data_IF_878953582505
#
_entry.id   IF_878953582505
#
_cell.length_a   1.000
_cell.length_b   1.000
_cell.length_c   1.000
_cell.angle_alpha   90.00
_cell.angle_beta   90.00
_cell.angle_gamma   90.00
#
_symmetry.space_group_name_H-M   'P 1'
#
loop_
_entity.id
_entity.type
_entity.pdbx_description
1 polymer ?
#
# COMPACT_ATOMS: atom_id res chain seq x y z
N UNK A 1 19.31 -39.97 62.89
CA UNK A 1 19.94 -39.56 61.73
C UNK A 1 19.00 -39.56 60.57
N UNK A 2 18.79 -38.40 60.57
CA UNK A 2 17.65 -37.78 59.32
C UNK A 2 18.31 -37.37 58.43
N UNK A 3 17.75 -37.61 57.15
CA UNK A 3 18.27 -37.31 55.88
C UNK A 3 17.53 -36.02 55.58
N UNK A 4 18.11 -34.69 55.04
CA UNK A 4 17.41 -33.86 54.42
C UNK A 4 17.83 -33.69 53.13
N UNK A 5 16.62 -33.90 52.34
CA UNK A 5 16.69 -34.16 51.13
C UNK A 5 16.33 -32.87 50.26
N UNK A 6 17.05 -31.73 49.66
CA UNK A 6 17.14 -30.44 49.37
C UNK A 6 16.47 -30.73 47.61
N UNK A 7 15.92 -30.47 47.66
CA UNK A 7 15.33 -29.96 46.02
C UNK A 7 15.70 -28.61 45.55
N UNK A 8 16.62 -28.83 44.53
CA UNK A 8 17.01 -27.90 43.65
C UNK A 8 15.75 -27.80 42.78
N UNK A 9 15.08 -26.42 42.91
CA UNK A 9 14.22 -26.23 42.00
C UNK A 9 14.76 -25.06 41.09
N UNK A 10 15.60 -25.96 39.31
CA UNK A 10 16.07 -25.70 38.72
C UNK A 10 15.19 -24.44 37.56
N UNK A 11 14.90 -22.87 38.21
CA UNK A 11 13.94 -22.28 37.32
C UNK A 11 14.66 -22.01 36.17
N UNK A 12 13.80 -22.51 34.86
CA UNK A 12 14.61 -22.37 33.55
C UNK A 12 13.49 -20.91 33.31
N UNK A 13 14.42 -19.93 33.43
CA UNK A 13 13.81 -18.53 32.80
C UNK A 13 13.79 -18.35 31.20
N UNK A 14 13.04 -18.99 30.66
CA UNK A 14 12.95 -18.13 29.60
C UNK A 14 13.21 -17.02 29.21
N UNK A 15 14.23 -16.64 28.95
CA UNK A 15 14.38 -15.32 28.04
C UNK A 15 14.13 -15.26 26.97
N UNK A 16 12.73 -14.89 26.57
CA UNK A 16 12.23 -14.59 25.21
C UNK A 16 13.42 -13.30 24.74
N UNK A 17 14.39 -13.79 24.43
CA UNK A 17 14.85 -12.52 23.65
C UNK A 17 13.82 -11.73 22.58
N UNK A 18 13.09 -10.67 23.13
CA UNK A 18 13.04 -9.90 22.55
C UNK A 18 13.88 -9.20 21.39
N UNK A 19 13.98 -9.42 20.02
CA UNK A 19 14.77 -9.11 19.00
C UNK A 19 14.76 -7.27 19.33
N UNK A 20 15.58 -6.56 19.67
CA UNK A 20 15.91 -4.94 19.11
C UNK A 20 15.33 -4.72 18.40
N UNK A 21 14.17 -3.84 18.27
CA UNK A 21 13.39 -3.23 16.77
C UNK A 21 14.55 -2.83 15.77
N UNK A 22 15.65 -2.37 16.39
CA UNK A 22 16.58 -2.16 15.41
C UNK A 22 17.27 -3.17 14.68
N UNK A 23 17.44 -4.32 15.52
CA UNK A 23 18.23 -5.95 14.99
C UNK A 23 16.95 -6.47 13.91
N UNK A 24 15.89 -6.08 13.92
CA UNK A 24 14.61 -6.16 12.93
C UNK A 24 14.87 -5.33 12.31
N UNK A 25 14.71 -3.92 12.21
CA UNK A 25 15.14 -3.10 10.71
C UNK A 25 16.51 -3.69 9.94
N UNK A 26 17.40 -3.96 10.67
CA UNK A 26 19.09 -4.02 9.93
C UNK A 26 18.56 -5.35 8.83
N UNK A 27 17.82 -6.65 10.06
CA UNK A 27 17.86 -7.48 9.32
C UNK A 27 17.00 -7.44 7.98
N UNK A 28 16.05 -7.09 8.28
CA UNK A 28 14.98 -6.80 6.91
C UNK A 28 15.76 -6.17 5.44
N UNK A 29 16.43 -5.31 5.81
CA UNK A 29 17.63 -4.38 5.17
C UNK A 29 18.46 -5.18 4.17
N UNK A 30 18.78 -5.74 5.19
CA UNK A 30 19.61 -6.90 4.47
C UNK A 30 19.66 -8.36 3.60
N UNK A 31 18.38 -8.56 3.78
CA UNK A 31 17.37 -9.40 3.14
C UNK A 31 17.13 -9.06 2.26
N UNK A 32 16.50 -7.57 2.34
CA UNK A 32 15.87 -6.67 0.89
C UNK A 32 16.99 -6.77 -0.31
N UNK A 33 18.75 -6.13 0.29
CA UNK A 33 19.62 -6.49 -0.81
C UNK A 33 19.83 -7.57 -1.25
N UNK A 34 19.39 -8.69 -0.57
CA UNK A 34 19.99 -9.51 -1.08
C UNK A 34 18.75 -10.11 -2.32
N UNK A 35 17.44 -9.62 -1.79
CA UNK A 35 16.63 -10.47 -2.53
C UNK A 35 15.78 -8.96 -4.19
N UNK A 36 16.24 -8.20 -3.58
CA UNK A 36 16.32 -7.39 -4.86
C UNK A 36 17.42 -7.31 -5.94
N UNK A 37 18.96 -7.57 -5.69
CA UNK A 37 19.77 -8.27 -6.10
C UNK A 37 19.68 -9.49 -7.42
N UNK A 38 18.54 -10.43 -6.51
CA UNK A 38 18.12 -11.37 -7.43
C UNK A 38 16.93 -11.42 -7.99
N UNK A 39 15.85 -9.93 -7.85
CA UNK A 39 15.53 -9.47 -8.46
C UNK A 39 15.45 -9.12 -10.01
N UNK A 40 16.33 -8.71 -10.05
CA UNK A 40 17.30 -7.99 -11.08
C UNK A 40 18.01 -8.98 -11.82
N UNK A 41 18.81 -10.36 -11.91
CA UNK A 41 18.72 -11.27 -12.21
C UNK A 41 17.53 -12.19 -12.86
N UNK A 42 16.50 -12.13 -12.12
CA UNK A 42 14.98 -12.57 -13.09
C UNK A 42 14.82 -11.80 -13.94
N UNK A 43 14.44 -10.33 -13.56
CA UNK A 43 14.25 -9.39 -14.66
C UNK A 43 14.80 -9.67 -15.63
N UNK A 44 16.44 -9.54 -16.14
CA UNK A 44 17.43 -10.05 -16.95
C UNK A 44 17.13 -11.41 -17.83
N UNK A 45 16.47 -12.10 -16.96
CA UNK A 45 15.99 -13.27 -17.96
C UNK A 45 14.24 -13.02 -18.40
N UNK A 46 13.73 -12.47 -18.07
CA UNK A 46 12.49 -11.99 -18.77
C UNK A 46 12.87 -11.17 -19.95
N UNK A 47 13.97 -9.96 -19.28
CA UNK A 47 13.71 -9.24 -21.02
C UNK A 47 14.61 -9.57 -22.06
N UNK A 48 15.19 -11.17 -21.88
CA UNK A 48 16.05 -11.75 -22.54
C UNK A 48 14.63 -12.98 -23.55
N UNK A 49 13.50 -12.58 -22.81
CA UNK A 49 12.73 -14.15 -23.23
C UNK A 49 11.33 -13.36 -24.14
N UNK A 50 11.48 -12.00 -24.27
CA UNK A 50 10.65 -11.16 -25.27
C UNK A 50 10.84 -10.07 -25.70
N UNK A 51 9.81 -9.76 -26.69
CA UNK A 51 10.42 -8.31 -27.08
C UNK A 51 9.37 -7.23 -26.55
N UNK A 52 8.81 -7.44 -25.48
CA UNK A 52 7.47 -6.70 -25.00
C UNK A 52 8.56 -5.88 -23.94
N UNK A 53 7.78 -4.46 -23.96
CA UNK A 53 8.10 -3.15 -23.61
C UNK A 53 7.67 -3.49 -22.05
N UNK A 54 8.50 -4.04 -21.12
CA UNK A 54 8.01 -4.64 -19.74
C UNK A 54 8.87 -3.00 -19.28
N UNK A 55 8.32 -2.73 -17.76
CA UNK A 55 9.07 -2.04 -17.00
C UNK A 55 9.63 -2.57 -15.53
N UNK A 56 8.63 -2.76 -14.34
CA UNK A 56 8.87 -3.57 -13.71
C UNK A 56 8.29 -4.44 -13.02
N UNK A 57 8.95 -5.47 -12.00
CA UNK A 57 8.25 -6.50 -11.45
C UNK A 57 6.03 -6.41 -11.02
N UNK A 58 6.18 -7.48 -10.40
CA UNK A 58 4.38 -7.15 -10.27
C UNK A 58 4.07 -8.52 -9.27
N UNK A 59 3.89 -9.59 -9.88
CA UNK A 59 4.20 -10.58 -8.78
C UNK A 59 5.12 -11.76 -9.53
N UNK A 60 4.40 -13.06 -8.83
CA UNK A 60 4.70 -14.69 -9.57
C UNK A 60 3.52 -14.84 -9.94
N UNK A 61 3.47 -15.78 -11.24
CA UNK A 61 2.49 -16.17 -12.08
C UNK A 61 2.20 -17.11 -11.74
N UNK A 62 1.10 -17.83 -11.89
CA UNK A 62 0.75 -19.06 -11.49
C UNK A 62 1.51 -20.58 -12.03
N UNK A 63 2.82 -20.35 -12.32
CA UNK A 63 4.12 -21.32 -12.90
C UNK A 63 4.73 -21.34 -12.49
N UNK A 64 4.74 -20.30 -11.68
CA UNK A 64 6.37 -19.84 -10.53
C UNK A 64 7.25 -18.72 -11.21
N UNK A 65 6.74 -18.30 -12.49
CA UNK A 65 7.78 -17.48 -12.81
C UNK A 65 7.69 -16.02 -12.80
N UNK A 66 8.66 -15.01 -12.64
CA UNK A 66 8.67 -13.46 -12.41
C UNK A 66 7.52 -12.76 -13.64
N UNK A 67 6.40 -12.11 -13.28
CA UNK A 67 5.43 -11.27 -13.91
C UNK A 67 5.79 -10.22 -13.86
N UNK A 68 6.62 -9.54 -14.96
CA UNK A 68 6.37 -8.24 -15.10
C UNK A 68 5.94 -7.23 -16.00
N UNK A 69 5.28 -6.30 -15.75
CA UNK A 69 4.41 -5.06 -16.42
C UNK A 69 4.79 -4.07 -17.07
N UNK A 70 4.38 -3.34 -18.16
CA UNK A 70 4.32 -2.70 -18.50
C UNK A 70 4.60 -0.85 -17.93
N UNK A 71 4.89 0.42 -18.00
CA UNK A 71 5.02 1.12 -17.04
C UNK A 71 3.44 1.50 -17.62
N UNK A 72 2.86 2.05 -17.84
CA UNK A 72 0.97 2.29 -17.85
C UNK A 72 0.63 1.24 -16.80
N UNK A 73 1.04 0.01 -15.97
CA UNK A 73 0.13 -0.77 -15.30
C UNK A 73 0.27 0.03 -14.10
N UNK A 74 -0.86 -0.01 -13.04
CA UNK A 74 -0.76 1.04 -11.42
C UNK A 74 -0.02 0.98 -10.81
N UNK A 75 0.69 -0.86 -10.73
CA UNK A 75 1.77 -0.90 -9.75
C UNK A 75 3.13 -0.61 -10.26
N UNK A 76 3.54 -0.17 -11.15
CA UNK A 76 4.40 -0.16 -11.78
C UNK A 76 6.05 1.20 -11.01
N UNK A 77 5.19 2.11 -10.09
CA UNK A 77 5.85 2.24 -9.24
C UNK A 77 6.08 1.86 -8.10
N UNK A 78 6.28 0.83 -7.54
CA UNK A 78 6.23 0.34 -6.61
C UNK A 78 7.77 -0.17 -6.74
N UNK A 79 8.59 -0.85 -7.45
CA UNK A 79 9.56 -1.42 -7.59
C UNK A 79 10.43 -0.29 -7.65
N UNK A 80 10.46 0.44 -8.35
CA UNK A 80 11.54 1.68 -8.38
C UNK A 80 11.64 2.44 -6.53
N UNK A 81 10.41 2.55 -6.26
CA UNK A 81 9.78 3.12 -5.02
C UNK A 81 10.70 1.90 -3.56
N UNK A 82 10.96 0.81 -3.77
CA UNK A 82 11.87 0.04 -2.91
C UNK A 82 13.04 0.19 -2.89
N UNK A 83 13.37 0.28 -4.67
CA UNK A 83 15.07 0.43 -4.66
C UNK A 83 15.40 2.26 -4.15
N UNK A 84 15.03 2.81 -4.40
CA UNK A 84 14.88 4.10 -3.56
C UNK A 84 14.61 4.58 -1.82
N UNK A 85 14.35 3.31 -1.16
CA UNK A 85 14.34 3.02 0.21
C UNK A 85 15.45 1.98 0.29
N UNK A 86 16.14 1.42 -0.83
CA UNK A 86 17.24 1.30 -0.15
C UNK A 86 18.36 1.86 -0.24
N UNK A 87 18.52 3.25 -1.23
CA UNK A 87 19.30 3.83 -1.53
C UNK A 87 19.17 4.97 0.02
N UNK A 88 18.17 4.86 0.65
CA UNK A 88 17.68 5.72 1.65
C UNK A 88 18.52 5.34 3.06
N UNK A 89 18.35 3.91 3.08
CA UNK A 89 18.67 3.07 3.92
C UNK A 89 20.71 2.96 4.02
N UNK A 90 20.75 2.67 2.76
CA UNK A 90 22.21 1.84 2.89
C UNK A 90 23.63 3.30 2.35
N UNK A 91 22.62 4.31 1.11
CA UNK A 91 24.05 5.41 1.04
C UNK A 91 24.37 5.29 -0.39
N UNK A 92 24.21 3.40 -0.44
CA UNK A 92 24.62 3.22 -1.65
C UNK A 92 24.60 3.36 -3.44
N UNK A 93 25.44 4.07 -3.50
CA UNK A 93 24.87 4.25 -4.90
C UNK A 93 24.75 3.50 -6.50
N UNK A 94 24.98 2.11 -5.93
CA UNK A 94 24.61 1.03 -6.77
C UNK A 94 23.04 1.52 -6.67
N UNK A 95 22.37 1.61 -5.46
CA UNK A 95 20.88 1.20 -5.01
C UNK A 95 20.33 2.38 -5.76
N UNK A 96 20.67 3.57 -6.01
CA UNK A 96 20.22 5.04 -6.21
C UNK A 96 20.68 4.93 -7.74
N UNK A 97 21.43 4.39 -8.45
CA UNK A 97 21.41 3.93 -9.76
C UNK A 97 20.33 2.85 -10.54
N UNK A 98 20.17 1.95 -9.59
CA UNK A 98 19.44 0.77 -10.07
C UNK A 98 17.88 1.67 -9.88
N UNK A 99 17.44 2.61 -9.05
CA UNK A 99 16.36 3.22 -8.70
C UNK A 99 16.04 4.38 -9.55
N UNK A 100 16.89 5.20 -10.36
CA UNK A 100 16.86 5.84 -11.39
C UNK A 100 16.77 5.31 -12.40
N UNK A 101 17.73 4.59 -13.14
CA UNK A 101 16.82 3.81 -14.52
C UNK A 101 16.10 2.72 -14.23
N UNK A 102 15.10 2.71 -13.25
CA UNK A 102 13.38 1.88 -13.02
C UNK A 102 12.83 3.18 -12.89
N UNK A 103 12.87 3.66 -12.37
CA UNK A 103 12.18 4.99 -12.22
C UNK A 103 11.68 6.07 -13.80
N UNK A 104 12.36 5.87 -14.71
CA UNK A 104 13.24 6.65 -15.69
C UNK A 104 12.20 6.28 -16.68
N UNK A 105 11.97 4.81 -16.44
CA UNK A 105 11.11 3.76 -17.51
C UNK A 105 9.72 4.46 -17.13
N UNK A 106 9.31 4.59 -16.63
CA UNK A 106 7.80 5.47 -16.37
C UNK A 106 7.81 6.66 -16.73
N UNK A 107 8.36 7.36 -17.44
CA UNK A 107 8.20 9.09 -17.85
C UNK A 107 7.03 9.42 -18.66
N UNK A 108 6.97 8.60 -19.21
CA UNK A 108 5.66 8.75 -20.40
C UNK A 108 4.59 9.04 -19.76
N UNK A 109 4.32 8.10 -18.58
CA UNK A 109 3.17 8.08 -17.76
C UNK A 109 2.41 9.16 -17.02
N UNK A 110 3.56 10.74 -16.71
CA UNK A 110 3.06 11.41 -16.33
C UNK A 110 2.17 12.32 -17.52
N UNK A 111 1.53 11.52 -18.85
CA UNK A 111 0.59 12.25 -19.56
C UNK A 111 -0.80 10.94 -19.50
N UNK A 112 -0.19 10.00 -18.90
CA UNK A 112 -1.53 8.83 -18.55
C UNK A 112 -2.90 9.64 -17.93
N UNK A 113 -3.69 9.80 -18.65
CA UNK A 113 -5.07 10.44 -18.07
C UNK A 113 -6.31 9.27 -18.05
N UNK A 114 -5.82 8.05 -18.11
CA UNK A 114 -6.79 7.19 -18.36
C UNK A 114 -6.89 6.22 -16.83
N UNK A 115 -6.21 6.50 -15.89
CA UNK A 115 -6.39 5.99 -14.52
C UNK A 115 -6.16 7.34 -13.24
N UNK A 116 -6.52 6.89 -12.10
CA UNK A 116 -5.94 7.84 -11.25
C UNK A 116 -5.17 7.19 -10.35
N UNK A 117 -4.46 5.89 -10.80
CA UNK A 117 -3.26 5.53 -9.79
C UNK A 117 -1.80 6.29 -10.18
N UNK A 118 -2.04 7.82 -10.67
CA UNK A 118 -0.74 8.31 -10.61
C UNK A 118 -0.05 9.07 -9.28
N UNK A 119 -0.34 8.86 -8.01
CA UNK A 119 -0.03 8.44 -6.86
C UNK A 119 1.07 7.10 -6.92
N UNK A 120 0.10 6.18 -7.43
CA UNK A 120 0.95 5.00 -7.03
C UNK A 120 2.20 4.60 -8.28
N UNK A 121 1.84 4.87 -9.04
CA UNK A 121 2.74 5.47 -10.56
C UNK A 121 4.16 6.07 -10.20
N UNK A 122 3.79 7.17 -10.32
CA UNK A 122 4.83 8.70 -10.16
C UNK A 122 5.23 8.90 -8.96
N UNK A 123 4.40 9.26 -8.01
CA UNK A 123 5.06 9.67 -6.25
C UNK A 123 5.80 8.47 -5.50
N UNK A 124 5.14 6.50 -5.61
CA UNK A 124 5.97 6.08 -5.01
C UNK A 124 7.61 6.17 -5.65
N UNK A 125 7.32 6.60 -7.30
CA UNK A 125 8.69 6.37 -7.54
C UNK A 125 9.38 8.12 -7.77
N UNK A 126 8.85 8.13 -8.83
CA UNK A 126 9.65 10.00 -8.51
C UNK A 126 9.63 10.42 -7.72
N UNK A 127 8.43 10.33 -6.91
CA UNK A 127 8.37 11.24 -5.91
C UNK A 127 9.46 11.01 -4.70
N UNK A 128 9.67 9.60 -4.13
CA UNK A 128 11.26 9.18 -3.73
C UNK A 128 12.28 9.47 -4.16
N UNK A 129 12.03 9.56 -5.23
CA UNK A 129 13.58 10.07 -6.75
C UNK A 129 13.60 11.58 -6.03
N UNK A 130 12.87 12.28 -5.82
CA UNK A 130 12.43 14.02 -5.56
C UNK A 130 13.19 14.04 -4.41
N UNK A 131 12.67 13.51 -4.01
CA UNK A 131 13.25 13.79 -2.24
C UNK A 131 14.14 12.78 -1.94
N UNK A 132 14.63 12.43 -2.22
CA UNK A 132 16.06 12.17 -1.84
C UNK A 132 17.30 12.55 -3.18
N UNK A 133 16.83 13.14 -3.93
CA UNK A 133 18.16 13.95 -4.94
C UNK A 133 17.80 15.67 -5.14
N UNK A 134 16.75 15.95 -5.11
CA UNK A 134 16.19 17.21 -5.70
C UNK A 134 16.60 17.30 -6.84
N UNK A 135 16.13 16.27 -8.19
CA UNK A 135 15.78 16.94 -9.53
C UNK A 135 15.36 17.07 -9.82
N UNK A 136 15.45 18.57 -10.65
CA UNK A 136 14.52 19.29 -11.35
C UNK A 136 13.88 18.52 -12.06
N UNK A 137 14.44 17.90 -12.80
CA UNK A 137 13.24 17.08 -13.77
C UNK A 137 12.17 16.23 -13.74
N UNK A 138 12.55 15.50 -12.23
CA UNK A 138 11.63 14.79 -11.38
C UNK A 138 10.34 16.05 -11.03
N UNK A 139 10.86 16.39 -10.26
CA UNK A 139 10.14 17.75 -9.75
C UNK A 139 9.29 18.11 -10.86
N UNK A 140 9.27 18.54 -12.28
CA UNK A 140 8.63 18.76 -13.67
C UNK A 140 7.45 17.54 -13.77
N UNK A 141 8.48 16.21 -13.98
CA UNK A 141 7.52 14.86 -14.33
C UNK A 141 6.63 15.17 -13.32
N UNK A 142 6.70 14.88 -12.04
CA UNK A 142 5.53 14.93 -10.61
C UNK A 142 4.34 15.87 -11.44
N UNK A 143 4.83 17.31 -11.12
CA UNK A 143 3.84 18.19 -11.82
C UNK A 143 2.77 18.17 -12.96
N UNK A 144 3.57 17.70 -13.57
CA UNK A 144 3.06 17.70 -14.90
C UNK A 144 1.65 15.98 -14.42
N UNK A 145 2.45 15.11 -13.27
CA UNK A 145 1.34 14.28 -13.13
C UNK A 145 0.31 14.41 -12.38
N UNK A 146 0.33 15.50 -11.20
CA UNK A 146 -0.39 16.19 -10.54
C UNK A 146 -1.64 16.92 -11.50
N UNK A 147 -0.99 17.75 -12.21
CA UNK A 147 -2.41 18.72 -13.47
C UNK A 147 -2.71 17.63 -14.04
N UNK A 148 -1.68 15.88 -14.98
CA UNK A 148 -2.83 14.62 -15.54
C UNK A 148 -4.28 14.36 -14.37
N UNK A 149 -3.73 14.46 -13.18
CA UNK A 149 -4.61 13.21 -12.49
C UNK A 149 -6.01 14.48 -12.54
N UNK A 150 -5.49 15.65 -11.38
CA UNK A 150 -7.07 16.31 -11.70
C UNK A 150 -7.80 16.14 -12.90
N UNK A 151 -7.51 16.20 -14.32
CA UNK A 151 -8.27 16.17 -15.44
C UNK A 151 -9.20 15.60 -15.20
N UNK A 152 -8.90 14.39 -14.46
CA UNK A 152 -10.27 13.15 -14.21
C UNK A 152 -11.29 13.81 -12.63
N UNK A 153 -11.11 14.91 -12.04
CA UNK A 153 -11.79 15.44 -11.35
C UNK A 153 -13.54 16.20 -12.01
N UNK A 154 -14.62 15.48 -11.20
CA UNK A 154 -15.79 16.40 -11.61
C UNK A 154 -16.19 16.76 -10.38
N UNK A 155 -16.19 18.27 -10.59
CA UNK A 155 -17.16 19.10 -9.15
C UNK A 155 -18.08 18.80 -9.16
N UNK A 156 -19.39 18.54 -9.84
CA UNK A 156 -20.59 17.46 -9.62
C UNK A 156 -20.25 16.72 -8.67
N UNK A 157 -19.45 15.90 -8.55
CA UNK A 157 -19.38 14.76 -7.91
C UNK A 157 -18.74 15.03 -6.96
N UNK A 158 -17.91 15.62 -6.76
CA UNK A 158 -16.49 16.03 -5.90
C UNK A 158 -15.49 15.11 -5.69
N UNK A 159 -15.44 14.12 -6.57
CA UNK A 159 -14.13 13.25 -6.61
C UNK A 159 -13.29 13.08 -7.91
N UNK A 160 -12.22 12.52 -7.76
CA UNK A 160 -11.36 12.13 -9.13
C UNK A 160 -12.03 10.69 -9.14
N UNK A 161 -11.93 10.21 -10.97
CA UNK A 161 -12.74 9.02 -11.41
C UNK A 161 -11.65 8.26 -11.46
N UNK A 162 -11.74 7.32 -10.96
CA UNK A 162 -10.95 5.57 -10.96
C UNK A 162 -10.21 4.90 -12.36
N UNK A 163 -11.47 4.79 -13.11
CA UNK A 163 -11.17 4.03 -14.27
C UNK A 163 -11.92 4.40 -15.48
N UNK A 164 -12.24 3.79 -16.63
CA UNK A 164 -13.00 4.44 -18.05
C UNK A 164 -13.40 3.30 -18.18
N UNK A 165 -13.05 2.17 -18.05
CA UNK A 165 -13.78 0.24 -18.34
C UNK A 165 -14.75 0.03 -17.60
N UNK A 166 -15.40 -0.95 -18.23
CA UNK A 166 -16.81 -1.35 -17.69
C UNK A 166 -17.89 -0.38 -17.50
N UNK A 167 -17.92 0.31 -18.78
CA UNK A 167 -19.37 1.90 -18.59
C UNK A 167 -20.23 1.38 -18.78
N UNK A 168 -20.55 -0.03 -19.09
CA UNK A 168 -21.86 -0.74 -18.70
C UNK A 168 -22.13 -1.03 -17.47
N UNK A 169 -21.62 -1.18 -16.67
CA UNK A 169 -21.79 -1.21 -15.16
C UNK A 169 -21.92 0.04 -14.43
N UNK A 170 -21.18 0.76 -14.26
CA UNK A 170 -20.44 1.95 -14.14
C UNK A 170 -20.27 3.56 -14.71
N UNK A 171 -21.06 4.49 -13.87
CA UNK A 171 -20.52 5.87 -15.28
C UNK A 171 -19.71 6.78 -14.51
N UNK A 172 -19.23 6.81 -13.09
CA UNK A 172 -18.43 7.50 -12.90
C UNK A 172 -18.09 6.81 -11.53
N UNK A 173 -16.95 5.67 -11.57
CA UNK A 173 -16.66 4.82 -10.51
C UNK A 173 -15.56 5.61 -10.12
N UNK A 174 -15.59 5.83 -8.46
CA UNK A 174 -14.69 6.08 -7.43
C UNK A 174 -14.26 5.12 -6.52
N UNK A 175 -12.83 4.25 -6.28
CA UNK A 175 -12.58 3.48 -5.52
C UNK A 175 -11.73 4.01 -4.26
N UNK A 176 -12.29 3.57 -2.87
CA UNK A 176 -11.27 3.82 -1.79
C UNK A 176 -9.51 4.04 -2.16
N UNK A 177 -9.25 3.92 -2.83
CA UNK A 177 -7.74 3.26 -3.53
C UNK A 177 -7.09 4.57 -3.85
N UNK A 178 -8.16 5.37 -4.33
CA UNK A 178 -7.88 6.80 -5.11
C UNK A 178 -7.43 7.82 -3.80
N UNK A 179 -7.67 7.15 -2.15
CA UNK A 179 -7.39 7.94 -1.02
C UNK A 179 -5.86 7.83 -1.50
N UNK A 180 -5.08 6.61 -1.66
CA UNK A 180 -3.69 7.03 -2.00
C UNK A 180 -3.28 7.39 -3.10
N UNK A 181 -3.68 8.47 -3.79
CA UNK A 181 -3.22 8.78 -4.97
C UNK A 181 -3.22 10.56 -4.50
N UNK A 182 -3.96 10.72 -3.29
CA UNK A 182 -4.24 12.26 -2.98
C UNK A 182 -2.75 13.01 -2.77
N UNK A 183 -1.67 12.27 -2.13
CA UNK A 183 -0.62 12.60 -1.58
C UNK A 183 0.33 13.34 -2.84
N UNK A 184 0.46 12.54 -4.03
CA UNK A 184 1.01 13.89 -5.41
C UNK A 184 0.20 14.95 -5.11
N UNK A 185 -1.10 14.97 -4.83
CA UNK A 185 -1.89 16.85 -5.00
C UNK A 185 -1.39 17.47 -3.88
N UNK A 186 -1.47 16.77 -2.72
CA UNK A 186 -0.70 17.91 -1.78
C UNK A 186 0.85 18.32 -2.05
N UNK A 187 1.41 17.20 -2.13
CA UNK A 187 2.63 17.43 -2.68
C UNK A 187 2.59 18.84 -4.10
N UNK A 188 2.26 18.17 -4.53
CA UNK A 188 1.84 19.58 -6.00
C UNK A 188 1.72 21.21 -5.70
N UNK A 189 0.75 20.89 -4.74
CA UNK A 189 0.27 22.66 -4.08
C UNK A 189 1.33 22.66 -2.98
N UNK A 190 1.95 21.83 -2.19
CA UNK A 190 3.59 22.74 -1.28
C UNK A 190 4.11 23.38 -2.04
N UNK A 191 4.53 22.28 -3.50
CA UNK A 191 5.57 22.73 -4.58
C UNK A 191 5.24 24.10 -5.54
N UNK A 192 4.14 24.21 -5.98
CA UNK A 192 4.14 25.19 -6.75
C UNK A 192 2.55 25.89 -5.74
N UNK A 193 2.15 25.60 -5.05
CA UNK A 193 1.27 26.94 -4.44
C UNK A 193 -0.24 26.56 -5.17
N UNK A 194 0.01 26.21 -6.01
CA UNK A 194 -1.69 26.39 -6.83
C UNK A 194 -2.86 25.38 -5.82
N UNK A 195 -3.58 26.02 -5.59
CA UNK A 195 -4.73 25.54 -4.47
C UNK A 195 -5.78 25.09 -5.12
N UNK A 196 -5.68 24.48 -6.84
CA UNK A 196 -6.41 23.70 -7.30
C UNK A 196 -6.09 22.25 -6.62
N UNK A 197 -4.76 21.82 -6.93
CA UNK A 197 -4.48 20.30 -6.31
C UNK A 197 -5.05 20.18 -5.01
N UNK A 198 -4.96 21.14 -3.76
CA UNK A 198 -5.57 21.21 -2.45
C UNK A 198 -6.77 20.69 -2.52
N UNK A 199 -7.87 21.99 -3.37
CA UNK A 199 -8.98 21.93 -3.52
C UNK A 199 -9.35 20.46 -3.78
N UNK A 200 -9.09 19.80 -5.00
CA UNK A 200 -9.30 18.46 -5.42
C UNK A 200 -8.86 17.45 -4.55
N UNK A 201 -8.04 17.58 -3.97
CA UNK A 201 -7.79 16.35 -2.86
C UNK A 201 -8.44 16.44 -1.92
N UNK A 202 -9.31 17.78 -0.76
CA UNK A 202 -9.96 17.77 0.22
C UNK A 202 -11.33 17.55 -0.28
N UNK A 203 -11.93 17.92 -1.09
CA UNK A 203 -13.29 17.74 -2.00
C UNK A 203 -13.28 15.76 -2.30
N UNK A 204 -12.30 15.50 -3.20
CA UNK A 204 -12.04 13.89 -2.62
C UNK A 204 -12.50 13.30 -1.73
N UNK A 205 -11.40 13.55 -0.65
CA UNK A 205 -11.75 12.83 1.02
C UNK A 205 -12.28 13.13 1.33
N UNK A 206 -13.66 14.19 1.27
CA UNK A 206 -14.80 14.56 1.92
C UNK A 206 -15.92 13.72 1.34
N UNK A 207 -15.55 13.66 -0.04
CA UNK A 207 -16.63 12.94 -0.69
C UNK A 207 -17.17 11.35 -0.50
N UNK A 208 -15.24 11.04 -0.09
CA UNK A 208 -14.78 9.77 -0.02
C UNK A 208 -15.25 9.27 1.61
N UNK A 209 -14.85 10.45 2.36
CA UNK A 209 -15.76 10.03 3.57
C UNK A 209 -17.12 10.05 4.15
N UNK A 210 -17.97 10.68 3.34
CA UNK A 210 -19.37 10.72 3.49
C UNK A 210 -20.37 9.39 2.46
N UNK A 211 -19.18 8.93 1.26
CA UNK A 211 -20.32 7.84 0.76
C UNK A 211 -19.53 6.33 0.69
N UNK A 212 -18.33 6.19 1.26
CA UNK A 212 -17.91 5.04 1.14
C UNK A 212 -17.74 4.17 2.43
N UNK A 213 -17.99 5.50 3.47
CA UNK A 213 -18.04 4.24 5.16
C UNK A 213 -19.80 3.94 4.85
N UNK A 214 -19.93 2.81 5.79
CA UNK A 214 -20.92 1.88 6.57
C UNK A 214 -20.95 3.18 8.10
N UNK A 215 -21.59 2.35 8.68
CA UNK A 215 -21.76 3.33 9.99
C UNK A 215 -20.52 2.64 11.18
N UNK A 216 -20.29 1.48 10.06
CA UNK A 216 -19.34 0.57 11.68
C UNK A 216 -18.47 1.38 11.53
N UNK A 217 -18.27 1.90 10.26
CA UNK A 217 -16.46 2.19 9.34
C UNK A 217 -16.23 1.14 8.62
N UNK A 218 -16.58 0.62 8.17
CA UNK A 218 -16.05 -0.34 6.91
C UNK A 218 -16.66 0.23 5.80
N UNK A 219 -15.58 -0.30 4.70
CA UNK A 219 -15.54 0.70 3.65
C UNK A 219 -16.30 -0.18 2.57
N UNK A 220 -17.18 0.57 1.92
CA UNK A 220 -17.53 0.06 0.43
C UNK A 220 -15.87 0.36 -0.57
N UNK A 221 -16.32 -0.64 -1.95
CA UNK A 221 -14.66 -0.43 -2.44
C UNK A 221 -14.96 0.27 -3.71
N UNK A 222 -16.35 0.52 -4.18
CA UNK A 222 -16.78 1.15 -5.20
C UNK A 222 -18.19 1.84 -4.98
N UNK A 223 -17.99 3.30 -5.39
CA UNK A 223 -18.88 4.27 -5.68
C UNK A 223 -19.24 4.81 -6.56
N UNK A 224 -20.41 4.36 -7.39
CA UNK A 224 -20.36 5.30 -8.72
C UNK A 224 -21.40 6.35 -8.58
N UNK A 225 -21.37 7.24 -9.33
CA UNK A 225 -21.94 8.51 -9.30
C UNK A 225 -22.42 9.14 -10.49
N UNK A 226 -23.85 10.16 -10.84
CA UNK A 226 -24.22 10.71 -11.58
C UNK A 226 -23.65 11.46 -11.90
N UNK A 227 -22.45 11.68 -12.86
CA UNK A 227 -22.21 12.62 -13.62
C UNK A 227 -22.54 14.14 -13.90
N UNK A 228 -24.12 14.49 -13.54
CA UNK A 228 -24.63 15.76 -13.86
C UNK A 228 -25.34 16.25 -12.31
N UNK A 229 -25.52 15.65 -11.56
CA UNK A 229 -25.72 15.70 -10.33
C UNK A 229 -25.06 15.33 -9.31
N UNK A 230 -24.04 14.61 -9.28
CA UNK A 230 -23.45 14.11 -8.10
C UNK A 230 -23.92 13.44 -7.27
N UNK A 231 -25.04 12.61 -7.60
CA UNK A 231 -25.83 11.52 -7.09
C UNK A 231 -25.15 9.93 -6.68
N UNK A 232 -25.35 9.61 -5.53
CA UNK A 232 -25.26 8.13 -5.55
C UNK A 232 -25.49 7.27 -6.53
N UNK A 233 -25.43 6.47 -7.35
CA UNK A 233 -26.02 5.70 -7.86
C UNK A 233 -26.02 4.22 -7.36
N UNK A 234 -24.81 3.88 -7.35
CA UNK A 234 -24.48 2.24 -6.69
C UNK A 234 -23.10 2.42 -5.73
N UNK A 235 -23.12 1.47 -4.83
CA UNK A 235 -22.12 1.17 -3.46
C UNK A 235 -21.96 -0.23 -4.16
N UNK A 236 -21.11 -0.54 -4.71
CA UNK A 236 -20.38 -1.92 -5.08
C UNK A 236 -18.99 -2.59 -4.67
N UNK A 237 -18.83 -3.62 -4.63
CA UNK A 237 -17.13 -4.32 -4.71
C UNK A 237 -16.69 -4.54 -6.45
N UNK A 238 -15.37 -4.48 -6.58
CA UNK A 238 -14.83 -4.73 -7.35
C UNK A 238 -14.10 -6.32 -7.01
N UNK A 239 -13.46 -5.67 -5.52
CA UNK A 239 -12.29 -7.05 -5.67
C UNK A 239 -12.54 -7.67 -4.59
N UNK A 240 -13.70 -7.15 -3.00
CA UNK A 240 -14.20 -7.56 -2.41
C UNK A 240 -15.25 -8.89 -2.70
N UNK A 241 -15.22 -9.59 -1.14
CA UNK A 241 -15.78 -10.71 -1.70
C UNK A 241 -17.44 -10.30 -1.88
N UNK A 242 -18.68 -9.11 -1.37
CA UNK A 242 -19.70 -9.04 -1.90
C UNK A 242 -19.84 -7.39 -1.65
N UNK A 243 -20.87 -6.52 -2.56
CA UNK A 243 -20.89 -5.39 -2.19
C UNK A 243 -21.47 -4.90 -0.50
N UNK A 244 -21.58 -5.89 0.10
CA UNK A 244 -21.97 -5.47 1.81
C UNK A 244 -20.58 -5.84 2.66
N UNK A 245 -19.35 -6.46 1.86
CA UNK A 245 -18.42 -7.13 2.81
C UNK A 245 -16.94 -5.99 2.36
N UNK A 246 -16.23 -6.04 3.49
CA UNK A 246 -15.29 -5.26 3.62
C UNK A 246 -14.02 -5.43 3.33
N UNK A 247 -13.18 -5.45 2.29
CA UNK A 247 -12.16 -5.63 1.72
C UNK A 247 -11.26 -4.79 2.50
N UNK A 248 -10.21 -6.40 2.79
CA UNK A 248 -9.13 -5.53 3.56
C UNK A 248 -8.48 -4.79 3.22
N UNK A 249 -7.67 -4.48 2.12
CA UNK A 249 -6.87 -3.75 1.63
C UNK A 249 -7.48 -2.42 0.99
N UNK A 250 -9.19 -2.29 1.23
CA UNK A 250 -9.76 -1.27 1.21
C UNK A 250 -9.59 -0.39 2.52
N UNK A 251 -9.79 -1.56 3.49
CA UNK A 251 -9.43 -0.79 4.88
C UNK A 251 -8.38 0.07 4.82
N UNK A 252 -7.41 -0.77 4.71
CA UNK A 252 -6.12 -0.16 5.05
C UNK A 252 -5.71 1.19 3.96
N UNK A 253 -5.66 0.89 2.45
CA UNK A 253 -5.97 1.84 1.78
C UNK A 253 -6.69 3.38 2.54
N UNK A 254 -8.13 3.02 3.00
CA UNK A 254 -8.54 3.80 3.76
C UNK A 254 -7.64 4.71 5.26
N UNK A 255 -7.67 3.82 5.73
CA UNK A 255 -6.74 4.17 7.06
C UNK A 255 -5.03 4.99 6.45
N UNK A 256 -4.79 4.67 5.69
CA UNK A 256 -3.42 5.26 5.50
C UNK A 256 -4.21 6.54 4.97
N UNK A 257 -4.63 6.41 3.77
CA UNK A 257 -5.11 7.59 3.13
C UNK A 257 -5.57 9.04 4.14
N UNK A 258 -6.36 8.51 4.76
CA UNK A 258 -7.01 9.51 5.88
C UNK A 258 -5.71 9.90 6.98
N UNK A 259 -5.07 9.20 7.25
CA UNK A 259 -4.14 9.53 8.18
C UNK A 259 -3.08 10.57 7.27
N UNK A 260 -2.58 10.22 6.48
CA UNK A 260 -2.15 11.04 4.89
C UNK A 260 -2.91 12.54 4.72
N UNK A 261 -4.28 12.54 4.54
CA UNK A 261 -4.52 13.68 4.57
C UNK A 261 -4.79 14.52 5.88
N UNK A 262 -4.88 14.10 7.17
CA UNK A 262 -4.36 15.04 8.55
C UNK A 262 -3.59 15.60 8.42
N UNK A 263 -2.15 14.59 7.97
CA UNK A 263 -0.46 15.24 7.77
C UNK A 263 -0.59 16.84 6.96
N UNK A 264 -1.14 16.35 6.12
CA UNK A 264 -1.32 17.14 4.49
C UNK A 264 -2.14 18.75 5.35
N UNK A 265 -3.22 18.24 5.82
CA UNK A 265 -4.34 19.50 5.87
C UNK A 265 -4.21 19.76 7.49
N UNK A 266 -3.90 19.13 8.46
CA UNK A 266 -4.18 19.32 9.79
C UNK A 266 -5.99 19.37 10.38
N UNK A 267 -6.69 18.94 8.98
CA UNK A 267 -8.35 18.83 9.23
C UNK A 267 -8.30 17.91 10.27
N UNK A 268 -9.36 18.22 11.19
CA UNK A 268 -9.48 17.16 12.49
C UNK A 268 -10.60 16.20 12.15
N UNK A 269 -11.41 16.20 11.18
CA UNK A 269 -12.09 15.42 10.60
C UNK A 269 -11.17 14.06 9.98
N UNK A 270 -10.50 14.46 8.97
CA UNK A 270 -9.47 12.98 8.49
C UNK A 270 -8.69 12.26 9.67
N UNK A 271 -8.02 12.67 10.94
CA UNK A 271 -7.72 12.09 11.89
C UNK A 271 -8.91 11.32 12.70
N UNK A 272 -9.79 11.61 12.92
CA UNK A 272 -11.30 11.22 13.43
C UNK A 272 -11.21 9.68 12.75
N UNK A 273 -11.64 10.04 11.32
CA UNK A 273 -11.69 8.84 10.64
C UNK A 273 -11.02 8.08 10.14
N UNK A 274 -9.56 8.24 10.64
CA UNK A 274 -8.43 7.48 10.57
C UNK A 274 -8.74 6.30 11.96
N UNK A 275 -8.91 7.16 12.99
CA UNK A 275 -8.96 6.37 14.28
C UNK A 275 -10.32 5.35 14.39
N UNK A 276 -10.92 5.86 13.63
CA UNK A 276 -12.27 4.75 13.25
C UNK A 276 -12.28 3.72 12.16
N UNK A 277 -11.26 4.12 10.96
CA UNK A 277 -11.53 2.86 10.32
C UNK A 277 -10.01 1.95 11.41
N UNK A 278 -9.22 2.67 12.03
CA UNK A 278 -8.44 1.30 12.83
C UNK A 278 -9.07 0.87 13.91
N UNK A 279 -10.08 1.31 14.45
CA UNK A 279 -11.00 0.76 15.58
C UNK A 279 -11.26 -0.19 15.10
N UNK A 280 -11.95 0.02 13.79
CA UNK A 280 -12.82 -1.26 12.84
C UNK A 280 -12.25 -2.49 12.48
N UNK A 281 -10.99 -2.12 12.13
CA UNK A 281 -9.90 -3.30 11.79
C UNK A 281 -9.29 -4.13 13.19
N UNK A 282 -8.87 -3.07 14.04
CA UNK A 282 -8.73 -3.88 15.44
C UNK A 282 -9.73 -4.83 16.58
N UNK A 283 -11.14 -4.35 16.31
CA UNK A 283 -12.35 -4.85 16.50
C UNK A 283 -12.76 -5.45 15.89
N UNK A 284 -12.50 -6.12 14.73
CA UNK A 284 -13.28 -7.61 13.88
C UNK A 284 -12.69 -8.54 13.73
N UNK A 285 -13.76 -9.10 14.28
CA UNK A 285 -13.45 -10.76 14.89
C UNK A 285 -13.13 -11.46 14.03
N UNK A 286 -12.85 -11.41 12.95
CA UNK A 286 -12.26 -12.13 11.68
C UNK A 286 -10.65 -11.64 11.82
N UNK A 287 -10.18 -10.60 12.49
CA UNK A 287 -8.81 -10.52 12.02
C UNK A 287 -8.03 -11.49 12.79
N UNK A 288 -7.36 -12.56 12.61
CA UNK A 288 -6.43 -13.55 13.10
C UNK A 288 -5.36 -12.41 14.14
N UNK A 289 -4.98 -13.26 14.88
CA UNK A 289 -4.03 -13.36 16.33
C UNK A 289 -2.85 -13.06 15.76
N UNK A 290 -1.84 -13.26 14.63
CA UNK A 290 -0.55 -12.61 13.73
C UNK A 290 -1.21 -11.50 13.46
N UNK A 291 -2.35 -10.44 13.32
CA UNK A 291 -2.70 -9.11 12.70
C UNK A 291 -2.52 -9.31 11.06
N UNK A 292 -2.24 -10.40 10.46
CA UNK A 292 -2.66 -10.12 9.35
C UNK A 292 -3.96 -10.85 8.41
N UNK A 293 -4.42 -9.77 8.21
CA UNK A 293 -5.94 -10.54 7.55
C UNK A 293 -6.21 -10.90 6.62
N UNK A 294 -7.10 -12.00 6.25
CA UNK A 294 -7.87 -12.44 5.01
C UNK A 294 -7.99 -11.28 4.07
N UNK A 295 -7.95 -12.11 3.16
CA UNK A 295 -8.61 -10.98 1.67
C UNK A 295 -9.82 -10.16 1.81
N UNK A 296 -10.80 -10.59 2.79
CA UNK A 296 -11.61 -9.79 2.85
C UNK A 296 -12.33 -10.12 4.33
N UNK A 297 -12.36 -9.12 5.20
CA UNK A 297 -13.25 -9.48 6.37
C UNK A 297 -14.63 -10.58 6.75
N UNK A 298 -15.19 -10.43 5.74
CA UNK A 298 -16.53 -11.02 5.39
C UNK A 298 -16.21 -12.46 4.55
N UNK A 299 -15.00 -12.82 4.32
CA UNK A 299 -15.07 -13.82 3.72
C UNK A 299 -15.54 -15.22 4.26
N UNK A 300 -16.64 -16.10 3.16
CA UNK A 300 -17.17 -16.92 3.76
C UNK A 300 -16.34 -17.95 4.15
N UNK A 301 -15.38 -19.00 4.18
CA UNK A 301 -14.82 -19.58 4.22
C UNK A 301 -13.44 -19.32 5.70
N UNK A 302 -13.23 -18.36 6.31
CA UNK A 302 -12.86 -17.90 7.09
C UNK A 302 -12.93 -19.33 8.25
N UNK A 303 -11.64 -19.79 8.76
CA UNK A 303 -10.27 -19.40 8.86
C UNK A 303 -9.52 -19.92 8.12
N UNK A 304 -9.87 -20.66 6.51
CA UNK A 304 -9.60 -21.41 5.68
C UNK A 304 -9.25 -20.45 4.11
N UNK A 305 -9.34 -19.21 4.68
CA UNK A 305 -9.47 -18.11 3.51
C UNK A 305 -7.99 -17.93 3.08
N UNK A 306 -7.80 -17.48 1.78
CA UNK A 306 -5.87 -16.93 1.58
C UNK A 306 -5.86 -15.36 2.53
N UNK A 307 -5.16 -14.83 3.07
CA UNK A 307 -4.17 -14.25 3.83
C UNK A 307 -4.16 -12.78 2.72
N UNK A 308 -4.05 -11.52 2.97
CA UNK A 308 -3.56 -10.39 2.28
C UNK A 308 -2.95 -9.76 2.71
N UNK A 309 -1.61 -10.09 2.83
CA UNK A 309 -0.08 -9.09 3.61
C UNK A 309 -0.03 -8.35 3.08
N UNK A 310 -0.66 -7.61 1.91
CA UNK A 310 -0.38 -6.10 1.65
C UNK A 310 -1.04 -5.39 2.12
N UNK A 311 -2.70 -5.72 2.65
CA UNK A 311 -3.16 -5.21 3.58
C UNK A 311 -2.33 -4.73 5.05
N UNK A 312 -1.90 -5.76 5.38
CA UNK A 312 -1.09 -5.66 6.86
C UNK A 312 0.28 -4.50 6.83
N UNK A 313 1.11 -4.93 5.74
CA UNK A 313 1.87 -3.66 5.69
C UNK A 313 1.49 -2.09 5.03
N UNK A 314 0.10 -2.54 4.22
CA UNK A 314 0.27 -0.91 4.25
C UNK A 314 -0.71 -0.27 5.91
N UNK A 315 -1.30 -1.21 6.57
CA UNK A 315 -2.26 -1.10 7.89
C UNK A 315 -1.01 -0.73 8.93
N UNK A 316 0.54 -1.82 8.77
CA UNK A 316 1.52 -1.06 9.62
C UNK A 316 2.12 0.68 9.19
N UNK A 317 2.29 0.92 7.68
CA UNK A 317 2.84 2.41 7.74
C UNK A 317 1.77 2.78 8.27
N UNK A 318 0.82 2.82 8.01
CA UNK A 318 -0.39 4.06 8.45
C UNK A 318 -0.76 4.15 10.05
N UNK A 319 -0.43 3.00 10.86
CA UNK A 319 -0.39 2.91 12.02
C UNK A 319 0.75 3.94 13.13
N UNK A 320 2.38 3.63 12.43
CA UNK A 320 3.54 4.51 12.90
C UNK A 320 2.74 5.75 12.83
N UNK A 321 2.71 6.44 11.36
CA UNK A 321 2.67 7.46 11.09
C UNK A 321 0.97 7.90 12.16
N UNK A 322 -0.29 7.70 12.11
CA UNK A 322 -1.14 8.07 13.35
C UNK A 322 -0.43 7.70 14.39
N UNK A 323 0.09 7.00 15.24
CA UNK A 323 0.86 7.54 16.62
C UNK A 323 1.54 8.76 16.77
N UNK A 324 1.66 9.42 15.82
CA UNK A 324 2.56 10.60 15.91
C UNK A 324 1.20 11.77 16.42
N UNK A 325 0.32 11.37 15.56
CA UNK A 325 -0.81 12.43 15.75
C UNK A 325 -1.98 12.09 16.96
N UNK A 326 -2.00 11.09 17.32
CA UNK A 326 -3.42 10.84 18.61
C UNK A 326 -2.27 9.97 19.69
N UNK A 327 -2.15 10.98 20.47
CA UNK A 327 -1.37 11.05 21.46
C UNK A 327 -1.60 9.72 22.80
N UNK A 328 -2.79 9.41 22.58
CA UNK A 328 -3.75 8.91 23.68
C UNK A 328 -4.00 7.23 23.39
N UNK A 329 -3.82 6.99 22.05
CA UNK A 329 -3.75 5.62 21.13
C UNK A 329 -1.57 5.18 20.89
N UNK A 330 -0.98 6.09 21.25
CA UNK A 330 0.52 6.33 20.58
C UNK A 330 0.86 4.88 20.78
N UNK A 331 1.04 4.58 22.05
CA UNK A 331 1.26 3.03 22.51
C UNK A 331 0.82 1.83 21.51
N UNK A 332 -1.01 1.68 21.80
CA UNK A 332 -1.34 0.74 21.08
C UNK A 332 -1.57 1.13 19.88
N UNK A 333 -0.65 1.77 19.01
CA UNK A 333 -1.04 2.25 17.57
C UNK A 333 0.74 1.56 16.87
N UNK A 334 1.33 1.90 17.94
CA UNK A 334 2.76 1.51 17.73
C UNK A 334 3.13 -0.13 17.65
N UNK A 335 2.27 -0.44 19.00
CA UNK A 335 2.45 -2.02 19.27
C UNK A 335 2.07 -3.04 18.52
N UNK A 336 0.44 -2.31 17.77
CA UNK A 336 0.14 -3.48 16.99
C UNK A 336 1.03 -3.23 15.33
N UNK A 337 1.42 -1.69 15.16
CA UNK A 337 2.20 -2.21 14.09
C UNK A 337 3.66 -2.91 14.00
N UNK A 338 3.94 -3.19 15.03
CA UNK A 338 5.45 -3.95 15.71
C UNK A 338 4.99 -4.97 15.52
N UNK A 339 3.76 -5.87 16.34
CA UNK A 339 3.42 -6.81 15.88
C UNK A 339 3.28 -7.68 14.63
N UNK A 340 2.51 -6.60 13.53
CA UNK A 340 2.52 -6.88 12.14
C UNK A 340 3.43 -7.34 11.75
N UNK A 341 5.11 -5.81 11.65
CA UNK A 341 5.94 -6.13 11.18
C UNK A 341 6.69 -7.52 12.38
N UNK A 342 6.72 -7.68 12.89
CA UNK A 342 7.40 -8.74 13.65
C UNK A 342 7.04 -10.42 12.93
N UNK A 343 5.20 -10.30 12.59
CA UNK A 343 4.97 -11.52 11.90
C UNK A 343 5.41 -11.81 10.73
N UNK A 344 5.10 -10.39 10.22
CA UNK A 344 6.05 -10.62 8.49
C UNK A 344 7.13 -11.04 7.98
N UNK A 345 8.17 -10.55 9.47
CA UNK A 345 9.27 -10.94 9.13
C UNK A 345 9.76 -12.32 9.62
N UNK A 346 8.58 -12.86 10.49
CA UNK A 346 9.14 -14.23 10.97
C UNK A 346 8.29 -15.37 10.09
N UNK A 347 7.20 -15.05 9.34
CA UNK A 347 5.89 -15.84 8.62
C UNK A 347 5.65 -16.13 7.52
N UNK A 348 6.37 -14.59 7.08
CA UNK A 348 5.21 -14.33 5.78
C UNK A 348 6.75 -13.46 4.59
N UNK A 349 8.20 -13.97 5.36
CA UNK A 349 9.28 -13.47 4.36
C UNK A 349 9.36 -15.00 3.44
N UNK A 350 9.81 -14.19 2.39
CA UNK A 350 10.59 -15.27 1.54
C UNK A 350 11.24 -15.93 1.74
N UNK A 351 11.96 -17.03 1.16
CA UNK A 351 13.02 -17.64 1.35
C UNK A 351 14.20 -16.39 0.52
N UNK A 352 15.59 -16.64 1.61
CA UNK A 352 16.65 -16.05 0.45
C UNK A 352 16.98 -16.45 -0.57
N UNK A 353 16.98 -15.55 -1.53
CA UNK A 353 17.28 -15.59 -2.91
C UNK A 353 16.22 -16.67 -3.79
N UNK A 354 14.92 -16.10 -3.36
CA UNK A 354 14.06 -17.34 -3.77
C UNK A 354 12.93 -16.61 -3.78
N UNK A 355 12.04 -17.26 -4.91
CA UNK A 355 10.80 -16.37 -5.19
C UNK A 355 10.60 -15.01 -5.77
N UNK A 356 11.65 -15.02 -6.81
CA UNK A 356 11.74 -14.32 -7.88
C UNK A 356 12.50 -12.44 -7.22
N UNK A 357 12.94 -12.70 -6.06
CA UNK A 357 13.63 -11.79 -5.18
C UNK A 357 12.46 -10.60 -4.59
N UNK A 358 11.10 -10.99 -4.73
CA UNK A 358 10.16 -10.69 -3.57
C UNK A 358 10.48 -10.71 -2.38
N UNK A 359 9.92 -9.75 -1.27
CA UNK A 359 9.99 -10.21 0.06
C UNK A 359 9.28 -10.89 0.88
N UNK A 360 8.00 -10.56 0.54
CA UNK A 360 7.12 -10.82 1.39
C UNK A 360 5.64 -12.04 0.32
N UNK A 361 5.51 -13.00 1.12
CA UNK A 361 4.37 -14.37 0.47
C UNK A 361 3.51 -13.82 0.86
N UNK A 362 2.07 -14.71 0.31
CA UNK A 362 0.87 -14.83 0.73
C UNK A 362 -0.16 -13.14 0.85
N UNK A 363 0.19 -12.06 -0.31
CA UNK A 363 -0.75 -11.70 -0.82
C UNK A 363 -1.83 -12.03 -1.62
N UNK A 364 -3.00 -10.86 -1.19
CA UNK A 364 -4.13 -11.63 -2.41
C UNK A 364 -4.73 -10.37 -2.99
N UNK A 365 -3.97 -10.17 -4.33
CA UNK A 365 -4.87 -8.72 -5.66
C UNK A 365 -6.07 -8.98 -5.56
N UNK A 366 -6.93 -10.49 -6.39
CA UNK A 366 -7.81 -9.96 -6.63
C UNK A 366 -8.60 -11.36 -6.86
N UNK A 367 -9.19 -12.01 -5.66
CA UNK A 367 -9.82 -13.40 -5.44
C UNK A 367 -10.87 -13.52 -6.18
N UNK A 368 -11.68 -12.69 -6.45
CA UNK A 368 -13.25 -12.57 -7.39
C UNK A 368 -12.62 -12.44 -8.60
N UNK A 369 -12.04 -12.00 -9.17
CA UNK A 369 -11.55 -12.81 -10.54
C UNK A 369 -10.62 -13.88 -10.67
N UNK A 370 -9.86 -14.22 -9.53
CA UNK A 370 -8.70 -15.31 -9.59
C UNK A 370 -7.54 -14.63 -10.06
N UNK A 371 -7.25 -13.71 -9.87
CA UNK A 371 -6.15 -12.80 -9.69
C UNK A 371 -5.28 -13.01 -9.17
N UNK A 372 -3.77 -12.93 -8.77
CA UNK A 372 -2.76 -12.64 -7.84
C UNK A 372 -3.40 -13.20 -6.39
N UNK A 373 -4.05 -14.58 -6.14
CA UNK A 373 -4.21 -14.90 -4.80
C UNK A 373 -3.23 -15.90 -4.32
N UNK A 374 -2.48 -15.78 -3.24
CA UNK A 374 -1.61 -16.31 -2.19
C UNK A 374 -0.58 -15.88 -3.08
N UNK A 375 -0.13 -15.22 -3.54
CA UNK A 375 1.28 -14.94 -4.18
C UNK A 375 2.04 -13.74 -3.60
N UNK A 376 3.44 -13.99 -3.90
CA UNK A 376 4.02 -11.84 -3.44
C UNK A 376 3.71 -11.53 -4.79
N UNK A 377 3.42 -10.03 -4.23
CA UNK A 377 2.80 -8.63 -4.93
C UNK A 377 3.86 -7.40 -4.40
N UNK A 378 4.75 -6.45 -5.49
CA UNK A 378 5.24 -5.95 -5.52
C UNK A 378 5.04 -4.65 -4.52
N UNK A 379 3.49 -4.23 -4.33
CA UNK A 379 3.30 -3.16 -3.22
C UNK A 379 3.12 -3.65 -1.62
N UNK A 380 2.63 -4.72 -2.01
CA UNK A 380 3.46 -5.26 0.12
C UNK A 380 4.96 -5.39 -0.06
N UNK A 381 5.78 -5.30 -0.24
CA UNK A 381 7.20 -5.45 -0.68
C UNK A 381 7.37 -3.73 -0.20
N UNK A 382 6.66 -2.82 -1.17
CA UNK A 382 7.10 -1.48 -0.69
C UNK A 382 6.86 -0.64 0.50
N UNK A 383 5.29 -1.42 1.04
CA UNK A 383 5.26 -0.85 2.25
C UNK A 383 5.46 -1.32 3.29
N UNK A 384 6.10 -2.77 3.26
CA UNK A 384 7.05 -3.34 4.53
C UNK A 384 8.55 -2.84 4.88
#
# INVERSE_FOLDING_TARGET
MKLKILFFVFLLVCSSCALDKRDIISSNFDFADIQLKHAFVEMDSVYKSTDKLLANPRNIDPNGFLRMVASHDWTSGFFPGELWYMYEYTKDDFWKEKARKQTELLEQEKWNGSTHDMGFKMYCSYGNGYRLTQDSGYKDILLQSAYTLIRRYNPKVGCIRSWDHNRDKWQYPVIIDNMMNLELLFWAFRTNGDSIFYQVAVDHARTTMKNHFRKDYSSYHVIDYDTLTGAVLHKNTHQGYSDASAWSRGQAWGLYGYTMCYRETGLPEFLERAKQIASYIFSNPTLPDDLIPYWDYNAPGIPDEPRDVSAATVTASALYELSMYDETNRTGYVDRADRILENLTNRYRASVGKDCGFLLLHSTGSKTHGSEVDVPIVYADYYY
#
